data_IF_849803256297
#
_entry.id   IF_849803256297
#
_cell.length_a   1.000
_cell.length_b   1.000
_cell.length_c   1.000
_cell.angle_alpha   90.00
_cell.angle_beta   90.00
_cell.angle_gamma   90.00
#
_symmetry.space_group_name_H-M   'P 1'
#
loop_
_entity.id
_entity.type
_entity.pdbx_description
1 polymer ?
#
# COMPACT_ATOMS: atom_id res chain seq x y z
N UNK A 1 2.02 -17.14 -18.44
CA UNK A 1 1.31 -15.69 -18.65
C UNK A 1 2.63 -15.13 -19.28
N UNK A 2 2.77 -14.15 -19.90
CA UNK A 2 3.68 -13.69 -20.89
C UNK A 2 3.43 -12.01 -20.06
N UNK A 3 3.64 -11.65 -19.06
CA UNK A 3 3.96 -10.07 -18.56
C UNK A 3 4.94 -9.34 -19.85
N UNK A 4 4.51 -8.63 -19.62
CA UNK A 4 4.81 -7.34 -21.03
C UNK A 4 6.05 -7.53 -21.45
N UNK A 5 7.32 -7.60 -22.00
CA UNK A 5 8.05 -6.97 -22.38
C UNK A 5 8.87 -5.77 -21.46
N UNK A 6 9.67 -5.69 -20.62
CA UNK A 6 9.60 -4.26 -20.23
C UNK A 6 8.89 -4.62 -19.01
N UNK A 7 8.04 -4.59 -18.56
CA UNK A 7 6.99 -4.76 -17.22
C UNK A 7 8.00 -4.83 -16.22
N UNK A 8 7.82 -3.14 -15.32
CA UNK A 8 8.27 -3.98 -14.14
C UNK A 8 7.13 -3.05 -12.83
N UNK A 9 7.21 -4.17 -12.10
CA UNK A 9 6.45 -3.83 -10.73
C UNK A 9 5.52 -2.41 -10.52
N UNK A 10 6.65 -1.82 -10.41
CA UNK A 10 5.71 -0.18 -9.94
C UNK A 10 5.00 0.30 -10.79
N UNK A 11 4.67 0.21 -12.37
CA UNK A 11 3.74 0.51 -13.27
C UNK A 11 2.18 -0.22 -12.81
N UNK A 12 2.25 -0.64 -11.83
CA UNK A 12 0.95 -1.05 -11.24
C UNK A 12 1.03 -0.81 -9.73
N UNK A 13 1.85 0.24 -9.06
CA UNK A 13 1.67 0.40 -7.67
C UNK A 13 1.36 1.55 -7.85
N UNK A 14 0.50 2.11 -6.90
CA UNK A 14 -0.21 3.57 -6.98
C UNK A 14 0.88 4.85 -6.13
N UNK A 15 1.19 5.77 -6.30
CA UNK A 15 1.79 6.95 -6.36
C UNK A 15 2.13 6.89 -4.77
N UNK A 16 3.81 6.77 -4.32
CA UNK A 16 4.71 7.28 -3.39
C UNK A 16 3.49 7.57 -1.99
N UNK A 17 2.64 8.65 -2.49
CA UNK A 17 1.80 9.52 -1.84
C UNK A 17 0.65 8.54 -0.94
N UNK A 18 0.13 7.99 -1.94
CA UNK A 18 -0.53 6.97 -1.54
C UNK A 18 -0.51 5.72 -0.88
N UNK A 19 0.43 5.64 -1.24
CA UNK A 19 1.15 4.24 -0.90
C UNK A 19 1.83 4.36 1.17
N UNK A 20 2.49 5.77 1.14
CA UNK A 20 2.74 5.93 2.43
C UNK A 20 1.61 6.23 3.07
N UNK A 21 0.37 6.95 2.94
CA UNK A 21 -0.76 6.81 3.53
C UNK A 21 -1.26 5.85 3.72
N UNK A 22 -1.45 4.47 3.23
CA UNK A 22 -1.85 3.30 3.07
C UNK A 22 -1.02 2.62 4.35
N UNK A 23 0.48 2.48 4.39
CA UNK A 23 1.06 2.07 5.29
C UNK A 23 0.85 2.31 6.51
N UNK A 24 0.73 3.98 6.56
CA UNK A 24 0.53 4.69 7.89
C UNK A 24 -0.98 3.98 8.56
N UNK A 25 -1.99 4.07 8.23
CA UNK A 25 -3.17 3.54 8.22
C UNK A 25 -3.55 2.19 8.63
N UNK A 26 -2.66 1.19 8.04
CA UNK A 26 -2.54 -0.32 8.87
C UNK A 26 -1.65 -0.48 9.45
N UNK A 27 -0.54 0.78 10.09
CA UNK A 27 0.53 1.15 11.04
C UNK A 27 1.24 -0.39 10.83
N UNK A 28 2.58 -0.76 11.92
CA UNK A 28 3.36 -1.76 11.85
C UNK A 28 2.83 -2.94 11.75
N UNK A 29 1.73 -3.50 12.03
CA UNK A 29 1.37 -4.53 12.45
C UNK A 29 0.61 -4.74 10.72
N UNK A 30 0.48 -4.25 9.90
CA UNK A 30 0.05 -4.56 8.34
C UNK A 30 -1.34 -4.59 8.30
N UNK A 31 -2.27 -4.34 9.53
CA UNK A 31 -3.52 -4.56 9.93
C UNK A 31 -4.22 -3.52 9.04
N UNK A 32 -4.89 -4.17 7.86
CA UNK A 32 -5.94 -2.80 7.53
C UNK A 32 -7.76 -4.09 8.00
N UNK A 33 -8.12 -3.22 9.08
CA UNK A 33 -9.03 -3.44 9.38
C UNK A 33 -10.45 -2.75 8.14
N UNK A 34 -11.25 -4.01 8.08
CA UNK A 34 -12.23 -4.09 7.41
C UNK A 34 -13.69 -4.06 7.89
N UNK A 35 -14.63 -2.95 7.64
CA UNK A 35 -16.21 -3.36 7.83
C UNK A 35 -16.88 -3.46 6.84
N UNK A 36 -17.67 -4.45 6.32
CA UNK A 36 -18.77 -5.09 5.40
C UNK A 36 -19.67 -4.28 6.09
N UNK A 37 -20.30 -3.45 5.61
CA UNK A 37 -21.77 -2.92 5.40
C UNK A 37 -23.16 -3.91 5.65
N UNK A 38 -23.64 -4.05 6.66
CA UNK A 38 -24.70 -5.10 6.33
C UNK A 38 -26.00 -4.39 5.28
N UNK A 39 -25.92 -3.79 4.73
CA UNK A 39 -26.88 -3.28 3.87
C UNK A 39 -28.13 -2.35 4.35
N UNK A 40 -29.13 -2.37 3.50
CA UNK A 40 -30.60 -2.29 3.82
C UNK A 40 -30.40 -0.82 4.83
N UNK A 41 -29.73 -0.32 4.56
CA UNK A 41 -29.86 1.44 5.34
C UNK A 41 -30.62 2.47 4.11
N UNK A 42 -31.46 3.15 4.78
CA UNK A 42 -32.94 3.76 4.42
C UNK A 42 -31.84 5.22 3.77
N UNK A 43 -30.39 5.17 4.12
CA UNK A 43 -29.66 6.69 3.96
C UNK A 43 -29.28 5.98 2.26
N UNK A 44 -29.25 7.50 1.23
CA UNK A 44 -28.68 7.56 0.19
C UNK A 44 -27.31 8.29 0.55
N UNK A 45 -26.64 7.98 -0.85
CA UNK A 45 -25.36 7.65 -1.52
C UNK A 45 -24.73 8.73 -2.34
N UNK A 46 -24.17 9.24 -2.43
CA UNK A 46 -23.71 10.46 -3.57
C UNK A 46 -22.67 9.32 -4.29
N UNK A 47 -22.55 8.41 -5.34
CA UNK A 47 -21.39 7.46 -5.57
C UNK A 47 -21.02 7.99 -7.49
N UNK A 48 -20.15 7.47 -7.52
CA UNK A 48 -19.79 7.88 -9.32
C UNK A 48 -20.11 6.86 -10.00
N UNK A 49 -20.60 6.70 -11.24
CA UNK A 49 -21.14 5.60 -11.91
C UNK A 49 -20.33 5.86 -13.69
N UNK A 50 -19.78 4.60 -13.36
CA UNK A 50 -18.90 4.08 -14.50
C UNK A 50 -19.62 4.55 -15.78
N UNK A 51 -20.74 3.89 -15.86
CA UNK A 51 -21.46 3.97 -17.18
C UNK A 51 -22.03 5.53 -17.49
N UNK A 52 -22.74 6.20 -16.53
CA UNK A 52 -23.48 7.07 -16.80
C UNK A 52 -22.24 8.22 -17.12
N UNK A 53 -21.12 8.04 -16.45
CA UNK A 53 -20.17 9.22 -16.27
C UNK A 53 -20.44 10.68 -15.53
N UNK A 54 -21.09 10.31 -14.24
CA UNK A 54 -21.61 11.00 -13.79
C UNK A 54 -21.86 10.74 -11.76
N UNK A 55 -21.52 11.46 -10.79
CA UNK A 55 -22.53 11.02 -9.54
C UNK A 55 -24.14 10.66 -9.72
N UNK A 56 -24.28 9.45 -9.14
CA UNK A 56 -25.83 9.19 -8.71
C UNK A 56 -26.08 8.58 -7.51
N UNK A 57 -27.23 9.00 -7.35
CA UNK A 57 -27.82 8.50 -5.64
C UNK A 57 -28.18 7.24 -5.81
N UNK A 58 -27.90 6.38 -4.72
CA UNK A 58 -27.33 4.63 -4.71
C UNK A 58 -28.18 4.36 -3.20
N UNK A 59 -28.16 3.16 -2.73
CA UNK A 59 -28.77 2.70 -1.33
C UNK A 59 -27.32 1.79 -1.31
N UNK A 60 -27.12 1.20 0.34
CA UNK A 60 -26.55 0.20 0.26
C UNK A 60 -27.72 -0.96 0.11
N UNK A 61 -27.35 -2.18 -0.09
CA UNK A 61 -28.39 -3.04 -0.47
C UNK A 61 -27.29 -4.31 0.28
N UNK A 62 -28.77 -5.30 0.97
CA UNK A 62 -28.10 -6.21 1.81
C UNK A 62 -26.98 -7.51 1.06
N UNK A 63 -25.68 -7.93 1.44
CA UNK A 63 -25.52 -8.70 0.77
C UNK A 63 -25.76 -10.18 0.49
N UNK A 64 -25.90 -10.57 -0.53
CA UNK A 64 -26.06 -11.91 -0.78
C UNK A 64 -24.88 -13.05 -0.17
N UNK A 65 -25.24 -13.91 0.14
CA UNK A 65 -24.54 -15.39 0.94
C UNK A 65 -23.36 -15.38 0.14
N UNK A 66 -23.70 -15.47 -1.21
CA UNK A 66 -22.46 -15.87 -2.20
C UNK A 66 -21.53 -14.43 -2.53
N UNK A 67 -21.88 -13.23 -1.89
CA UNK A 67 -20.94 -11.87 -2.58
C UNK A 67 -19.85 -11.78 -1.32
N UNK A 68 -20.66 -12.20 0.33
CA UNK A 68 -20.39 -12.61 1.37
C UNK A 68 -18.92 -13.49 1.05
N UNK A 69 -19.73 -14.85 0.73
CA UNK A 69 -18.41 -15.80 0.71
C UNK A 69 -17.10 -15.08 0.16
N UNK A 70 -17.52 -14.58 -1.14
CA UNK A 70 -16.48 -14.15 -2.24
C UNK A 70 -15.70 -12.92 -1.29
N UNK A 71 -16.20 -12.19 -0.89
CA UNK A 71 -15.67 -11.09 -0.01
C UNK A 71 -14.62 -12.00 0.80
N UNK A 72 -14.74 -12.34 1.41
CA UNK A 72 -14.31 -13.51 3.11
C UNK A 72 -13.38 -14.09 2.47
N UNK A 73 -13.51 -15.10 1.10
CA UNK A 73 -12.40 -15.77 0.33
C UNK A 73 -11.39 -15.32 -0.13
N UNK A 74 -11.87 -14.17 -1.11
CA UNK A 74 -10.86 -13.16 -1.68
C UNK A 74 -9.94 -12.90 -0.28
N UNK A 75 -10.43 -12.15 0.66
CA UNK A 75 -9.95 -11.72 1.91
C UNK A 75 -8.69 -12.89 2.44
N UNK A 76 -9.32 -13.67 3.09
CA UNK A 76 -8.36 -15.09 3.42
C UNK A 76 -7.29 -15.18 2.38
N UNK A 77 -7.87 -15.41 1.57
CA UNK A 77 -6.40 -15.95 0.21
C UNK A 77 -5.25 -14.65 0.10
N UNK A 78 -5.73 -13.10 -0.03
CA UNK A 78 -5.10 -12.25 0.65
C UNK A 78 -4.13 -12.91 1.64
N UNK A 79 -4.59 -12.69 2.73
CA UNK A 79 -3.88 -13.03 3.94
C UNK A 79 -3.21 -14.26 3.91
N UNK A 80 -3.32 -15.12 3.04
CA UNK A 80 -2.08 -16.24 2.83
C UNK A 80 -1.37 -15.90 1.87
N UNK A 81 -1.63 -15.14 0.64
CA UNK A 81 -0.54 -15.00 -0.16
C UNK A 81 0.43 -13.58 -0.12
N UNK A 82 -0.59 -12.68 0.71
CA UNK A 82 0.47 -11.30 0.84
C UNK A 82 0.75 -10.64 2.34
N UNK A 83 1.93 -10.29 2.72
CA UNK A 83 2.21 -9.54 4.15
C UNK A 83 1.24 -8.54 4.13
N UNK A 84 -0.35 -8.09 3.99
CA UNK A 84 -0.66 -7.36 4.71
C UNK A 84 -2.04 -8.06 5.56
N UNK A 85 -2.47 -8.09 6.19
CA UNK A 85 -3.20 -8.48 7.25
C UNK A 85 -4.51 -7.83 6.78
N UNK A 86 -5.66 -8.15 6.20
CA UNK A 86 -6.59 -7.58 6.12
C UNK A 86 -7.85 -8.62 6.85
N UNK A 87 -8.54 -7.71 7.98
CA UNK A 87 -9.24 -7.75 9.02
C UNK A 87 -10.49 -7.51 9.12
N UNK A 88 -11.86 -8.20 8.74
CA UNK A 88 -13.04 -7.91 9.03
C UNK A 88 -13.07 -7.59 10.68
N UNK A 89 -13.96 -6.39 11.06
CA UNK A 89 -14.76 -5.80 12.34
C UNK A 89 -15.95 -5.56 12.24
N UNK A 90 -16.54 -5.34 13.54
CA UNK A 90 -18.36 -5.20 13.40
C UNK A 90 -18.61 -4.08 13.58
N UNK A 91 -17.53 -2.97 13.65
CA UNK A 91 -18.26 -1.59 13.71
C UNK A 91 -17.40 -0.68 12.57
N UNK A 92 -17.94 -0.28 12.08
CA UNK A 92 -17.58 1.13 11.16
C UNK A 92 -16.31 2.19 11.41
N UNK A 93 -16.63 2.83 13.10
CA UNK A 93 -15.42 3.46 13.64
C UNK A 93 -13.82 2.82 13.82
N UNK A 94 -13.76 1.52 13.53
CA UNK A 94 -12.40 0.56 13.88
C UNK A 94 -11.79 -0.12 12.90
N UNK A 95 -12.57 0.35 11.43
CA UNK A 95 -12.10 -0.19 10.57
C UNK A 95 -11.52 1.07 9.57
N UNK A 96 -10.43 1.07 8.46
CA UNK A 96 -9.53 1.72 8.00
C UNK A 96 -10.45 2.08 6.63
N UNK A 97 -11.02 1.03 6.70
CA UNK A 97 -11.81 1.17 5.21
C UNK A 97 -13.21 0.15 5.54
N UNK A 98 -14.33 0.76 4.36
CA UNK A 98 -15.38 0.10 4.46
C UNK A 98 -15.88 -1.06 3.11
N UNK A 99 -16.06 -2.13 3.34
CA UNK A 99 -16.96 -2.51 1.51
C UNK A 99 -18.20 -2.25 1.41
N UNK A 100 -19.22 -1.49 0.79
CA UNK A 100 -20.60 -0.95 0.72
C UNK A 100 -21.24 -1.94 -0.79
N UNK A 101 -22.08 -2.78 -0.82
CA UNK A 101 -22.72 -3.02 -1.93
C UNK A 101 -23.99 -2.12 -2.13
N UNK A 102 -24.19 -1.67 -3.45
CA UNK A 102 -25.03 -0.75 -4.11
C UNK A 102 -25.97 -1.02 -5.28
N UNK A 103 -27.73 -1.04 -4.71
CA UNK A 103 -28.60 -1.38 -5.10
C UNK A 103 -28.21 -1.11 -7.21
N UNK A 104 -27.37 -0.05 -7.33
CA UNK A 104 -27.34 0.10 -8.89
C UNK A 104 -25.91 -0.15 -9.28
N UNK A 105 -25.93 -0.90 -10.76
CA UNK A 105 -24.59 -1.46 -11.23
C UNK A 105 -23.81 -0.26 -11.93
N UNK A 106 -22.80 -0.39 -11.77
CA UNK A 106 -21.51 0.04 -12.41
C UNK A 106 -20.89 1.35 -11.33
N UNK A 107 -20.91 1.29 -10.13
CA UNK A 107 -20.51 1.73 -9.05
C UNK A 107 -19.26 1.45 -8.34
N UNK A 108 -18.85 0.19 -9.06
CA UNK A 108 -17.36 -0.55 -8.63
C UNK A 108 -16.27 0.57 -8.69
N UNK A 109 -16.13 0.88 -7.05
CA UNK A 109 -14.82 1.87 -7.19
C UNK A 109 -14.14 1.72 -5.76
N UNK A 110 -13.08 2.28 -5.88
CA UNK A 110 -12.59 2.10 -4.36
C UNK A 110 -12.53 3.93 -4.43
N UNK A 111 -13.58 4.19 -3.66
CA UNK A 111 -13.57 6.08 -2.97
C UNK A 111 -12.33 5.77 -2.20
N UNK A 112 -11.50 7.08 -2.60
CA UNK A 112 -10.06 7.19 -2.06
C UNK A 112 -9.61 8.26 -1.30
N UNK A 113 -9.92 7.92 0.21
CA UNK A 113 -9.89 9.63 1.14
C UNK A 113 -9.50 9.06 2.16
N UNK A 114 -8.15 8.95 2.46
CA UNK A 114 -7.08 8.47 3.71
C UNK A 114 -6.64 9.49 4.22
N UNK A 115 -6.91 11.10 4.34
CA UNK A 115 -6.88 12.14 4.24
C UNK A 115 -7.51 11.99 5.63
N UNK A 116 -9.06 11.67 5.44
CA UNK A 116 -10.15 11.89 6.65
C UNK A 116 -10.50 10.63 7.34
N UNK A 117 -9.95 9.49 6.56
CA UNK A 117 -10.22 7.93 7.16
C UNK A 117 -10.92 7.65 6.35
N UNK A 118 -11.26 8.10 6.08
CA UNK A 118 -12.87 7.33 5.04
C UNK A 118 -12.68 6.53 3.49
N UNK A 119 -12.25 5.85 3.60
CA UNK A 119 -11.55 4.45 2.22
C UNK A 119 -13.08 3.72 2.06
N UNK A 120 -13.67 3.62 0.94
CA UNK A 120 -14.59 2.51 0.95
C UNK A 120 -14.49 2.10 -0.76
N UNK A 121 -14.77 0.79 -0.33
CA UNK A 121 -14.60 0.25 -1.63
C UNK A 121 -16.11 -0.30 -1.71
N UNK A 122 -16.65 -0.03 -3.31
CA UNK A 122 -18.01 0.61 -3.47
C UNK A 122 -17.93 -1.37 -4.37
N UNK A 123 -19.10 -1.86 -4.59
CA UNK A 123 -19.48 -3.10 -5.28
C UNK A 123 -20.85 -2.25 -5.37
N UNK A 124 -21.26 -2.57 -7.24
CA UNK A 124 -22.71 -2.88 -7.58
C UNK A 124 -23.52 -4.51 -6.86
N UNK A 125 -24.66 -4.52 -6.52
CA UNK A 125 -24.95 -5.48 -5.93
C UNK A 125 -25.14 -6.30 -7.17
N UNK A 126 -25.52 -5.78 -8.84
CA UNK A 126 -26.03 -6.53 -9.87
C UNK A 126 -25.06 -6.56 -11.03
N UNK A 127 -23.43 -6.07 -10.12
CA UNK A 127 -22.48 -6.52 -11.46
C UNK A 127 -22.17 -7.40 -11.50
N UNK A 128 -21.36 -7.39 -13.19
CA UNK A 128 -21.02 -8.65 -13.81
C UNK A 128 -22.03 -9.73 -14.54
N UNK A 129 -23.73 -8.79 -14.30
CA UNK A 129 -24.77 -8.78 -15.25
C UNK A 129 -24.38 -7.77 -16.35
N UNK A 130 -23.23 -7.05 -16.80
CA UNK A 130 -23.32 -6.33 -17.37
C UNK A 130 -22.65 -6.82 -18.97
N UNK A 131 -22.80 -6.61 -20.01
CA UNK A 131 -22.43 -6.90 -21.47
C UNK A 131 -23.67 -7.40 -22.49
N UNK A 132 -22.99 -8.25 -23.73
CA UNK A 132 -23.67 -8.69 -24.62
C UNK A 132 -24.96 -9.67 -24.11
N UNK A 133 -24.43 -10.56 -22.93
CA UNK A 133 -25.33 -11.38 -22.49
C UNK A 133 -26.81 -10.91 -22.12
N UNK A 134 -26.64 -9.69 -21.69
CA UNK A 134 -27.30 -8.96 -20.93
C UNK A 134 -28.01 -7.69 -21.40
N UNK A 135 -28.35 -7.66 -22.50
CA UNK A 135 -28.23 -6.24 -22.93
C UNK A 135 -28.90 -4.79 -22.22
N UNK A 136 -29.83 -5.08 -21.62
CA UNK A 136 -30.66 -4.12 -20.47
C UNK A 136 -30.24 -3.93 -19.07
N UNK A 137 -29.17 -4.88 -18.25
CA UNK A 137 -28.87 -5.29 -17.47
C UNK A 137 -28.66 -4.04 -16.57
N UNK A 138 -28.35 -3.25 -17.29
CA UNK A 138 -27.66 -1.81 -16.79
C UNK A 138 -29.12 -0.96 -16.29
N UNK A 139 -29.85 -1.24 -17.22
CA UNK A 139 -31.59 -0.57 -16.47
C UNK A 139 -32.36 -1.42 -15.69
N UNK A 140 -31.86 -2.66 -15.69
CA UNK A 140 -33.13 -3.77 -15.34
C UNK A 140 -32.24 -5.34 -14.98
N UNK A 141 -31.44 -4.30 -14.07
CA UNK A 141 -30.76 -6.10 -13.74
C UNK A 141 -31.16 -6.82 -12.63
N UNK A 142 -32.58 -6.41 -12.28
CA UNK A 142 -33.21 -7.21 -11.60
C UNK A 142 -34.11 -8.97 -11.92
N UNK A 143 -34.09 -8.36 -13.33
CA UNK A 143 -34.99 -9.21 -14.67
C UNK A 143 -33.75 -10.57 -14.77
N UNK A 144 -32.46 -10.49 -14.32
CA UNK A 144 -31.43 -11.66 -14.61
C UNK A 144 -30.93 -11.73 -13.43
N UNK A 145 -30.92 -13.04 -13.20
CA UNK A 145 -29.89 -13.85 -11.94
C UNK A 145 -28.53 -14.28 -12.06
N UNK A 146 -27.45 -14.03 -10.97
CA UNK A 146 -26.31 -14.44 -11.55
C UNK A 146 -25.77 -15.87 -11.71
N UNK A 147 -25.52 -16.28 -12.66
CA UNK A 147 -25.33 -18.21 -12.33
C UNK A 147 -23.82 -18.07 -12.37
N UNK A 148 -23.28 -19.22 -12.90
CA UNK A 148 -21.90 -19.33 -12.06
C UNK A 148 -20.77 -18.63 -12.56
N UNK A 149 -20.79 -18.20 -14.10
CA UNK A 149 -20.05 -17.05 -14.87
C UNK A 149 -19.70 -15.65 -14.30
N UNK A 150 -21.54 -15.54 -13.99
CA UNK A 150 -21.64 -13.71 -13.52
C UNK A 150 -21.09 -13.53 -12.05
N UNK A 151 -21.40 -14.54 -11.44
CA UNK A 151 -20.54 -14.75 -9.92
C UNK A 151 -18.97 -14.98 -10.01
N UNK A 152 -18.65 -15.46 -10.95
CA UNK A 152 -16.93 -14.90 -11.27
C UNK A 152 -16.41 -13.82 -11.62
N UNK A 153 -17.14 -13.41 -12.71
CA UNK A 153 -16.87 -11.78 -13.29
C UNK A 153 -17.23 -11.00 -11.48
N UNK A 154 -18.33 -10.85 -10.95
CA UNK A 154 -18.23 -10.29 -9.66
C UNK A 154 -17.48 -10.57 -8.78
N UNK A 155 -16.71 -12.23 -8.66
CA UNK A 155 -15.33 -12.02 -8.25
C UNK A 155 -14.11 -11.19 -8.81
N UNK A 156 -13.70 -11.41 -10.37
CA UNK A 156 -13.19 -10.40 -10.77
C UNK A 156 -12.74 -8.94 -10.52
N UNK A 157 -13.94 -8.37 -10.96
CA UNK A 157 -14.37 -7.02 -10.20
C UNK A 157 -14.31 -6.93 -8.56
N UNK A 158 -14.56 -7.54 -7.62
CA UNK A 158 -14.24 -7.32 -6.17
C UNK A 158 -12.48 -8.10 -5.73
N UNK A 159 -12.08 -8.35 -6.68
CA UNK A 159 -10.72 -8.48 -6.27
C UNK A 159 -10.21 -7.45 -7.02
N UNK A 160 -10.31 -6.80 -8.68
CA UNK A 160 -10.16 -5.41 -8.68
C UNK A 160 -9.91 -4.26 -8.12
N UNK A 161 -11.06 -4.28 -7.35
CA UNK A 161 -11.35 -2.98 -6.63
C UNK A 161 -10.42 -3.24 -4.77
N UNK A 162 -10.14 -4.68 -4.79
CA UNK A 162 -9.02 -5.33 -3.78
C UNK A 162 -8.08 -5.04 -3.92
N UNK A 163 -7.33 -4.83 -5.19
CA UNK A 163 -6.46 -4.66 -6.00
C UNK A 163 -5.94 -2.82 -5.60
N UNK A 164 -6.36 -2.12 -5.72
CA UNK A 164 -6.75 -0.77 -5.55
C UNK A 164 -6.41 -0.32 -3.71
N UNK A 165 -7.46 -0.90 -2.94
CA UNK A 165 -7.64 -0.67 -1.67
C UNK A 165 -6.27 -1.14 -1.09
N UNK A 166 -5.56 -2.19 -2.01
CA UNK A 166 -4.08 -2.75 -2.19
C UNK A 166 -2.69 -2.12 -2.29
N UNK A 167 -3.09 -0.82 -2.96
CA UNK A 167 -2.31 -0.23 -3.64
C UNK A 167 -2.11 -0.19 -4.88
N UNK A 168 -2.51 -0.93 -5.66
CA UNK A 168 -2.65 -0.97 -7.17
C UNK A 168 -3.78 0.15 -7.76
N UNK A 169 -2.87 0.08 -8.89
CA UNK A 169 -3.23 1.32 -10.19
C UNK A 169 -3.39 0.57 -11.74
N UNK A 170 -4.54 1.14 -12.53
CA UNK A 170 -4.45 0.69 -13.46
C UNK A 170 -3.05 0.85 -14.58
N UNK A 171 -2.64 -0.11 -15.39
CA UNK A 171 -1.71 -0.27 -16.09
C UNK A 171 -1.58 0.87 -17.28
N UNK A 172 -2.39 1.61 -17.33
CA UNK A 172 -2.16 2.69 -18.18
C UNK A 172 -2.60 4.21 -17.55
N UNK A 173 -2.59 4.19 -16.09
CA UNK A 173 -2.64 5.12 -14.89
C UNK A 173 -0.83 5.97 -15.42
N UNK A 174 -0.48 7.47 -15.51
CA UNK A 174 0.44 8.08 -15.74
C UNK A 174 1.23 9.19 -14.44
N UNK A 175 -0.32 9.12 -13.58
CA UNK A 175 -0.13 10.20 -12.54
C UNK A 175 1.16 10.18 -12.22
N UNK A 176 1.72 8.85 -11.49
CA UNK A 176 2.98 8.89 -10.57
C UNK A 176 4.20 9.28 -11.46
N UNK A 177 3.99 9.25 -12.75
CA UNK A 177 5.16 9.20 -13.92
C UNK A 177 5.75 7.54 -14.65
N UNK A 178 5.36 6.82 -14.31
CA UNK A 178 5.31 5.24 -14.70
C UNK A 178 4.04 4.92 -15.69
N UNK A 179 4.02 3.74 -16.38
CA UNK A 179 2.88 3.30 -17.41
C UNK A 179 3.71 1.93 -17.63
N UNK A 180 2.73 1.04 -17.39
CA UNK A 180 2.92 -0.26 -18.00
C UNK A 180 3.35 -0.40 -19.97
N UNK A 181 4.04 -1.06 -20.12
CA UNK A 181 4.76 -0.81 -21.94
C UNK A 181 3.80 -1.44 -22.58
N UNK A 182 2.99 -0.88 -23.93
CA UNK A 182 2.42 -0.85 -24.92
C UNK A 182 0.62 -1.12 -24.14
N UNK A 183 0.53 -0.32 -23.33
CA UNK A 183 -0.83 -0.02 -22.81
C UNK A 183 -0.84 1.35 -22.89
N UNK A 184 -2.55 1.85 -23.47
CA UNK A 184 -2.06 3.35 -24.36
C UNK A 184 -3.42 3.90 -23.16
N UNK A 185 -4.39 3.21 -22.83
CA UNK A 185 -5.58 3.14 -22.25
C UNK A 185 -6.30 2.62 -22.06
N UNK A 186 -7.68 2.58 -21.28
CA UNK A 186 -8.53 1.26 -20.62
C UNK A 186 -9.10 0.53 -21.44
N UNK A 187 -9.20 0.78 -22.76
CA UNK A 187 -9.79 -0.23 -24.13
C UNK A 187 -8.05 -1.00 -24.27
N UNK A 188 -6.86 -0.71 -24.19
CA UNK A 188 -5.45 -1.82 -24.07
C UNK A 188 -6.06 -3.15 -23.39
N UNK A 189 -5.80 -4.12 -24.10
CA UNK A 189 -5.88 -5.85 -23.89
C UNK A 189 -4.54 -6.00 -22.77
N UNK A 190 -5.37 -6.30 -21.58
CA UNK A 190 -4.44 -6.75 -20.49
C UNK A 190 -4.97 -7.59 -20.32
N UNK A 191 -4.70 -8.90 -20.03
CA UNK A 191 -4.65 -10.22 -20.00
C UNK A 191 -3.93 -10.74 -18.87
N UNK A 192 -2.53 -10.22 -18.33
CA UNK A 192 -2.16 -10.34 -17.63
C UNK A 192 -1.75 -9.77 -15.94
N UNK A 193 -2.87 -8.87 -15.94
CA UNK A 193 -3.21 -8.22 -14.52
C UNK A 193 -4.62 -8.20 -14.80
N UNK A 194 -5.36 -8.36 -13.73
CA UNK A 194 -6.72 -8.00 -12.96
C UNK A 194 -7.15 -6.79 -13.26
N UNK A 195 -6.13 -5.70 -12.47
CA UNK A 195 -6.49 -4.02 -12.85
C UNK A 195 -6.47 -3.92 -14.34
N UNK A 196 -6.47 -4.70 -15.49
CA UNK A 196 -6.82 -3.99 -16.55
C UNK A 196 -8.54 -4.18 -16.91
N UNK A 197 -9.21 -3.79 -17.56
CA UNK A 197 -10.66 -3.90 -18.04
C UNK A 197 -10.57 -5.18 -18.75
N UNK A 198 -9.63 -5.54 -19.20
CA UNK A 198 -10.00 -7.06 -19.64
C UNK A 198 -10.01 -8.35 -19.15
N UNK A 199 -11.71 -8.99 -19.33
CA UNK A 199 -12.45 -9.76 -18.50
C UNK A 199 -11.35 -11.40 -18.42
N UNK A 200 -10.78 -11.99 -19.34
CA UNK A 200 -10.15 -13.07 -19.63
C UNK A 200 -8.66 -12.97 -19.99
N UNK A 201 -7.82 -14.31 -19.13
CA UNK A 201 -6.42 -14.53 -19.40
C UNK A 201 -6.41 -14.81 -21.09
N UNK A 202 -5.11 -14.89 -21.51
CA UNK A 202 -5.11 -15.65 -22.44
C UNK A 202 -5.67 -16.97 -22.62
N UNK A 203 -5.46 -17.77 -21.94
CA UNK A 203 -6.46 -19.03 -21.83
C UNK A 203 -8.12 -18.68 -22.23
N UNK A 204 -8.71 -17.81 -21.89
CA UNK A 204 -9.84 -17.81 -21.73
C UNK A 204 -10.41 -17.76 -20.34
N UNK A 205 -9.67 -17.60 -19.49
CA UNK A 205 -10.25 -17.36 -17.82
C UNK A 205 -10.68 -16.72 -17.70
N UNK A 206 -11.87 -16.18 -16.92
CA UNK A 206 -12.27 -14.80 -16.40
C UNK A 206 -10.94 -14.92 -14.99
N UNK A 207 -10.24 -13.54 -15.39
CA UNK A 207 -9.19 -13.23 -13.91
C UNK A 207 -9.45 -13.11 -12.40
N UNK A 208 -10.37 -14.16 -11.95
CA UNK A 208 -11.26 -14.32 -11.10
C UNK A 208 -10.10 -14.37 -9.55
N UNK A 209 -9.06 -13.86 -9.68
CA UNK A 209 -7.74 -13.50 -8.45
C UNK A 209 -6.61 -12.95 -9.34
N UNK A 210 -5.78 -12.43 -8.85
CA UNK A 210 -4.52 -11.30 -8.95
C UNK A 210 -3.60 -12.50 -10.03
N UNK A 211 -2.86 -11.71 -11.05
CA UNK A 211 -2.55 -12.36 -11.46
C UNK A 211 -0.78 -12.36 -11.51
N UNK A 212 0.33 -12.75 -12.03
CA UNK A 212 1.62 -12.76 -11.42
C UNK A 212 2.06 -11.00 -11.74
N UNK A 213 1.41 -10.39 -12.64
CA UNK A 213 2.44 -8.98 -12.25
C UNK A 213 1.52 -8.25 -11.45
N UNK A 214 0.15 -9.01 -10.80
CA UNK A 214 -0.36 -7.56 -9.48
C UNK A 214 -0.13 -8.40 -8.08
N UNK A 215 0.48 -9.70 -8.62
CA UNK A 215 1.41 -10.19 -7.40
C UNK A 215 2.48 -9.77 -6.83
N UNK A 216 3.45 -9.52 -7.79
CA UNK A 216 4.65 -8.72 -7.91
C UNK A 216 4.77 -7.27 -7.67
N UNK A 217 3.78 -6.71 -7.93
CA UNK A 217 2.99 -5.25 -7.30
C UNK A 217 2.97 -5.17 -6.00
N UNK A 218 1.89 -6.52 -5.38
CA UNK A 218 1.44 -6.23 -4.58
C UNK A 218 2.23 -7.21 -3.32
N UNK A 219 3.27 -7.76 -3.52
CA UNK A 219 4.77 -8.72 -2.70
C UNK A 219 5.55 -7.17 -2.57
N UNK A 220 5.75 -6.53 -4.14
CA UNK A 220 6.63 -5.37 -3.67
C UNK A 220 6.20 -4.16 -2.64
N UNK A 221 5.04 -4.33 -2.57
CA UNK A 221 4.36 -3.34 -1.34
C UNK A 221 4.35 -3.90 -0.11
N UNK A 222 3.95 -5.31 -0.10
CA UNK A 222 3.36 -5.93 1.26
C UNK A 222 4.37 -6.80 1.64
N UNK A 223 5.27 -7.26 0.90
CA UNK A 223 6.21 -8.30 1.78
C UNK A 223 6.78 -7.73 3.03
N UNK A 224 7.41 -8.48 3.81
CA UNK A 224 8.09 -8.41 4.87
C UNK A 224 9.47 -7.66 4.33
N UNK A 225 10.22 -6.72 4.56
CA UNK A 225 11.47 -7.56 4.23
C UNK A 225 12.42 -8.79 4.22
N UNK A 226 12.54 -9.31 3.87
CA UNK A 226 12.77 -10.31 4.53
C UNK A 226 13.99 -10.54 5.28
N UNK A 227 14.15 -10.87 6.18
CA UNK A 227 15.69 -11.31 7.08
C UNK A 227 16.39 -12.60 5.75
N UNK A 228 16.58 -11.76 4.86
CA UNK A 228 17.59 -12.43 4.03
C UNK A 228 18.93 -13.03 4.52
N UNK A 229 18.89 -13.52 5.49
CA UNK A 229 20.25 -14.38 5.82
C UNK A 229 21.06 -15.25 3.74
N UNK A 230 20.96 -13.88 3.68
CA UNK A 230 21.54 -14.25 2.11
C UNK A 230 22.67 -13.21 2.03
N UNK A 231 23.72 -13.60 2.58
CA UNK A 231 24.96 -12.41 1.76
C UNK A 231 24.16 -11.87 0.33
N UNK A 232 24.12 -10.94 -0.04
CA UNK A 232 24.09 -10.00 -0.81
C UNK A 232 23.89 -8.32 -0.42
N UNK A 233 24.27 -7.45 -1.13
CA UNK A 233 23.96 -6.04 -0.60
C UNK A 233 22.19 -5.41 -0.90
N UNK A 234 21.95 -5.03 0.30
CA UNK A 234 20.46 -4.88 0.70
C UNK A 234 20.37 -3.51 -0.01
N UNK A 235 20.06 -2.80 -1.00
CA UNK A 235 19.46 -1.52 -1.55
C UNK A 235 18.49 -1.48 -0.59
N UNK A 236 18.39 -0.28 0.29
CA UNK A 236 17.57 0.29 0.90
C UNK A 236 17.78 1.65 1.16
N UNK A 237 17.10 2.86 -0.07
CA UNK A 237 16.33 4.02 0.19
C UNK A 237 15.23 4.44 -0.06
N UNK A 238 14.18 4.76 0.61
CA UNK A 238 12.92 4.86 0.90
C UNK A 238 12.09 4.46 1.92
N UNK A 239 12.81 3.53 3.16
CA UNK A 239 11.85 3.37 4.67
C UNK A 239 12.56 4.21 5.54
N UNK A 240 11.74 4.63 6.47
CA UNK A 240 11.88 5.33 7.84
C UNK A 240 12.35 4.61 8.47
N UNK A 241 13.76 5.58 8.70
CA UNK A 241 14.12 4.71 9.98
C UNK A 241 13.84 4.77 11.78
N UNK A 242 13.38 3.64 12.16
CA UNK A 242 12.83 3.11 13.54
C UNK A 242 14.24 3.15 14.66
N UNK A 243 13.63 3.18 15.82
CA UNK A 243 14.53 3.00 17.28
C UNK A 243 14.72 1.22 16.99
N UNK A 244 15.78 0.50 16.75
CA UNK A 244 16.13 -1.01 16.65
C UNK A 244 15.43 -1.57 17.98
N UNK A 245 15.09 -2.88 17.84
CA UNK A 245 14.77 -3.36 19.26
C UNK A 245 16.26 -3.83 20.34
N UNK A 246 17.29 -3.22 19.43
CA UNK A 246 18.66 -3.38 20.52
C UNK A 246 19.58 -2.15 19.56
N UNK A 247 20.00 -1.56 20.77
CA UNK A 247 21.12 -0.10 19.90
C UNK A 247 22.62 -1.19 19.44
N UNK A 248 22.15 -1.91 18.59
CA UNK A 248 23.95 -2.43 17.99
C UNK A 248 23.79 -2.24 16.72
N UNK A 249 25.11 -3.11 16.11
CA UNK A 249 25.51 -3.08 14.72
C UNK A 249 24.53 -4.02 14.05
N UNK A 250 24.36 -4.99 14.26
CA UNK A 250 23.11 -6.39 14.29
C UNK A 250 22.39 -6.01 14.15
N UNK A 251 21.25 -5.30 14.53
CA UNK A 251 20.38 -4.81 14.68
C UNK A 251 19.49 -3.36 13.62
N UNK A 252 20.95 -2.42 13.55
CA UNK A 252 20.69 -1.34 12.88
C UNK A 252 20.84 -1.66 11.61
N UNK A 253 19.67 -0.65 10.55
CA UNK A 253 19.44 -0.69 9.41
C UNK A 253 20.71 -0.68 8.63
N UNK A 254 20.69 -0.92 7.04
CA UNK A 254 22.10 -0.93 6.25
C UNK A 254 21.40 -0.27 5.19
N UNK A 255 22.23 0.92 4.80
CA UNK A 255 21.88 1.31 4.14
C UNK A 255 22.88 1.28 2.96
N UNK A 256 22.46 0.51 1.59
CA UNK A 256 23.55 0.35 0.85
C UNK A 256 23.69 1.87 -0.25
N UNK A 257 22.87 2.19 -0.88
CA UNK A 257 22.75 3.25 -1.89
C UNK A 257 22.55 4.61 -2.19
N UNK A 258 22.32 5.16 -0.90
CA UNK A 258 22.14 6.43 -0.12
C UNK A 258 22.54 7.53 -1.48
N UNK A 259 21.94 8.23 -2.33
CA UNK A 259 22.20 8.88 -2.52
C UNK A 259 22.07 10.79 -2.02
N UNK A 260 22.65 11.44 -1.31
CA UNK A 260 22.73 12.54 -0.89
C UNK A 260 22.20 13.87 -1.63
N UNK A 261 22.12 13.41 -2.54
CA UNK A 261 21.82 14.33 -4.02
C UNK A 261 20.13 14.37 -4.48
N UNK A 262 20.05 13.54 -4.43
CA UNK A 262 18.48 12.99 -5.04
C UNK A 262 17.63 12.60 -3.14
N UNK A 263 18.16 11.47 -2.42
CA UNK A 263 17.07 11.09 -1.24
C UNK A 263 17.44 11.72 -0.48
N UNK A 264 16.19 11.48 1.11
CA UNK A 264 15.96 11.73 2.15
C UNK A 264 15.84 10.76 2.99
N UNK A 265 16.33 10.47 4.16
CA UNK A 265 16.07 9.63 5.08
C UNK A 265 15.29 10.14 6.26
N UNK A 266 13.69 9.63 5.84
CA UNK A 266 12.91 9.62 6.87
C UNK A 266 13.33 8.97 8.19
N UNK A 267 13.28 9.33 9.82
CA UNK A 267 13.30 9.15 10.73
C UNK A 267 11.76 9.40 11.95
N UNK A 268 11.73 8.29 12.23
CA UNK A 268 10.43 8.37 13.25
C UNK A 268 10.58 8.66 14.43
N UNK A 269 10.33 9.98 14.91
CA UNK A 269 11.02 10.03 16.20
C UNK A 269 9.98 10.15 17.25
N UNK A 270 8.92 9.68 17.58
CA UNK A 270 8.10 8.91 17.89
C UNK A 270 8.43 7.56 18.33
N UNK A 271 9.21 6.50 17.77
CA UNK A 271 9.89 5.36 17.87
C UNK A 271 10.89 5.61 18.95
N UNK A 272 11.29 6.99 18.76
CA UNK A 272 13.01 7.06 19.94
C UNK A 272 12.29 7.96 20.89
N UNK A 273 11.17 8.29 21.26
CA UNK A 273 10.66 8.99 22.24
C UNK A 273 10.53 10.01 22.46
N UNK A 274 11.05 11.14 21.36
CA UNK A 274 11.39 12.34 21.01
C UNK A 274 10.12 13.14 20.89
N UNK A 275 9.29 13.82 21.60
CA UNK A 275 8.31 14.75 21.53
C UNK A 275 8.38 15.88 21.21
N UNK A 276 9.83 16.55 20.89
CA UNK A 276 9.78 17.82 20.08
C UNK A 276 10.79 17.73 19.23
N UNK A 277 10.86 19.02 18.46
CA UNK A 277 12.07 18.90 17.40
C UNK A 277 13.22 18.08 17.61
N UNK A 278 13.57 16.85 16.42
CA UNK A 278 14.73 16.41 16.95
C UNK A 278 15.91 16.68 16.31
N UNK A 279 17.09 16.97 16.97
CA UNK A 279 18.38 17.52 16.26
C UNK A 279 19.20 16.70 16.06
N UNK A 280 20.20 16.96 14.85
CA UNK A 280 21.22 16.54 14.18
C UNK A 280 22.86 17.13 13.91
N UNK A 281 23.62 16.37 13.95
CA UNK A 281 25.10 16.65 13.91
C UNK A 281 26.34 15.59 13.08
N UNK A 282 26.87 16.13 12.59
CA UNK A 282 27.56 14.98 12.12
C UNK A 282 29.09 15.22 12.39
N UNK A 283 29.98 13.93 12.75
CA UNK A 283 31.12 14.18 12.79
C UNK A 283 32.16 13.09 12.22
N UNK A 284 33.70 13.60 11.83
CA UNK A 284 34.49 13.57 10.81
C UNK A 284 34.89 11.74 11.05
N UNK A 285 34.52 11.07 12.49
CA UNK A 285 35.15 9.78 13.10
C UNK A 285 34.05 9.62 14.05
N UNK A 286 34.00 8.05 14.05
CA UNK A 286 33.24 7.76 15.40
C UNK A 286 33.79 8.19 16.79
N UNK A 287 35.35 8.64 16.68
CA UNK A 287 35.67 9.30 18.59
C UNK A 287 34.82 10.92 18.22
N UNK A 288 35.09 11.55 17.29
CA UNK A 288 34.25 12.79 17.35
C UNK A 288 32.54 12.75 17.69
N UNK A 289 31.47 11.94 16.83
CA UNK A 289 30.85 11.29 17.23
C UNK A 289 30.83 10.70 19.02
N UNK A 290 31.20 10.23 19.58
CA UNK A 290 31.01 9.61 21.10
C UNK A 290 31.68 10.29 21.91
N UNK A 291 33.18 11.18 21.44
CA UNK A 291 34.16 11.78 22.64
C UNK A 291 33.59 13.56 22.53
N UNK A 292 33.20 13.79 22.07
CA UNK A 292 32.39 15.33 21.39
C UNK A 292 31.44 15.96 21.08
N UNK A 293 30.50 15.23 20.21
CA UNK A 293 28.99 14.96 20.05
C UNK A 293 28.17 14.69 20.83
N UNK A 294 28.42 13.40 21.34
CA UNK A 294 27.52 12.79 22.55
C UNK A 294 27.46 13.21 23.79
N UNK A 295 28.21 14.51 24.01
CA UNK A 295 28.30 15.74 25.46
C UNK A 295 27.35 16.69 25.13
N UNK A 296 26.63 16.95 23.70
CA UNK A 296 26.23 18.21 23.33
C UNK A 296 24.42 17.56 23.03
N UNK A 297 23.68 18.61 23.24
CA UNK A 297 22.47 18.23 23.41
C UNK A 297 22.14 17.91 21.57
N UNK A 298 22.23 16.84 20.73
CA UNK A 298 21.96 16.56 20.07
C UNK A 298 21.21 14.81 19.83
N UNK A 299 20.39 15.14 19.01
CA UNK A 299 19.49 13.18 19.54
C UNK A 299 19.88 12.42 18.28
N UNK A 300 20.93 13.12 17.06
CA UNK A 300 20.99 11.34 16.44
C UNK A 300 22.55 12.65 15.47
N UNK A 301 23.16 11.79 15.65
CA UNK A 301 24.46 11.94 15.49
C UNK A 301 25.20 11.04 14.14
N UNK A 302 25.95 11.85 13.11
CA UNK A 302 26.45 11.01 12.01
C UNK A 302 28.06 10.62 12.16
N UNK A 303 28.57 9.53 11.84
CA UNK A 303 30.12 9.12 12.15
C UNK A 303 30.41 8.88 10.08
N UNK A 304 31.00 10.14 9.84
CA UNK A 304 31.28 10.19 8.00
C UNK A 304 32.43 9.59 7.91
N UNK A 305 32.97 8.73 8.56
CA UNK A 305 34.42 8.08 8.18
C UNK A 305 33.29 7.00 8.04
N UNK A 306 32.82 6.20 8.70
CA UNK A 306 32.05 4.87 8.61
C UNK A 306 30.66 4.55 7.94
N UNK A 307 30.06 5.83 7.62
CA UNK A 307 28.31 5.93 7.39
C UNK A 307 27.88 5.43 8.46
N UNK A 308 27.82 5.79 9.93
CA UNK A 308 26.79 5.06 11.46
C UNK A 308 26.28 6.12 12.07
N UNK A 309 25.29 5.82 11.84
CA UNK A 309 24.25 7.25 12.26
C UNK A 309 23.31 6.50 13.82
N UNK A 310 23.75 7.38 14.56
CA UNK A 310 23.16 6.71 16.74
C UNK A 310 22.30 7.67 16.14
N UNK A 311 21.27 7.33 17.75
CA UNK A 311 20.67 8.07 18.18
C UNK A 311 20.93 8.10 19.85
N UNK A 312 21.34 9.39 20.04
CA UNK A 312 21.45 10.07 21.51
C UNK A 312 20.76 10.09 22.71
N UNK A 313 20.32 9.08 23.79
CA UNK A 313 19.14 9.24 24.04
C UNK A 313 19.64 10.06 25.33
N UNK A 314 21.11 10.55 25.54
CA UNK A 314 21.27 11.15 27.29
C UNK A 314 21.30 12.30 26.85
N UNK A 315 20.81 13.34 25.52
CA UNK A 315 21.08 14.66 25.57
C UNK A 315 22.69 14.86 26.02
N UNK A 316 23.00 15.86 26.44
CA UNK A 316 24.19 16.51 27.18
C UNK A 316 24.74 15.43 27.81
N UNK A 317 24.13 14.86 28.14
CA UNK A 317 24.59 13.85 29.47
C UNK A 317 26.05 12.84 28.33
N UNK A 318 27.08 12.36 29.47
CA UNK A 318 28.02 11.60 28.66
C UNK A 318 27.20 10.07 28.29
N UNK A 319 27.54 10.16 27.20
CA UNK A 319 27.80 8.79 25.99
C UNK A 319 26.22 8.86 25.00
N UNK A 320 25.49 7.57 24.91
CA UNK A 320 24.42 7.53 24.16
C UNK A 320 23.26 6.93 25.18
N UNK A 321 23.26 7.01 26.28
CA UNK A 321 22.48 6.12 26.95
C UNK A 321 22.19 4.87 27.26
N UNK A 322 21.21 4.63 27.00
CA UNK A 322 20.31 2.89 26.35
C UNK A 322 20.71 3.10 24.96
N UNK A 323 20.48 4.35 24.27
CA UNK A 323 20.64 4.54 22.48
C UNK A 323 22.21 4.07 22.08
N UNK A 324 22.25 4.22 20.80
CA UNK A 324 23.77 3.94 19.88
C UNK A 324 22.93 3.82 18.99
N UNK A 325 24.15 2.99 17.67
CA UNK A 325 23.80 3.02 16.54
C UNK A 325 22.18 2.23 15.92
N UNK A 326 21.66 3.28 15.30
CA UNK A 326 20.42 2.98 14.24
C UNK A 326 20.79 2.64 13.24
N UNK A 327 21.63 3.25 12.01
CA UNK A 327 21.58 3.09 10.71
C UNK A 327 22.89 3.03 10.59
N UNK A 328 23.83 2.24 9.04
CA UNK A 328 24.64 1.94 9.04
C UNK A 328 24.45 2.31 7.04
N UNK A 329 25.00 3.95 6.57
CA UNK A 329 25.13 4.10 5.60
C UNK A 329 26.09 3.36 4.79
N UNK A 330 26.28 2.40 4.08
CA UNK A 330 27.36 1.87 3.10
C UNK A 330 27.74 3.31 2.19
N UNK A 331 29.40 3.35 1.97
CA UNK A 331 29.94 4.31 1.56
C UNK A 331 30.05 5.45 1.71
N UNK A 332 29.62 5.39 3.42
CA UNK A 332 29.30 6.40 4.26
C UNK A 332 29.65 8.19 3.28
N UNK A 333 28.15 8.23 2.60
CA UNK A 333 27.96 9.07 1.99
C UNK A 333 28.22 10.61 2.88
N UNK A 334 27.88 11.79 1.95
CA UNK A 334 28.12 13.46 2.85
C UNK A 334 26.93 13.31 3.11
N UNK A 335 26.35 13.44 4.17
CA UNK A 335 24.80 13.13 4.93
C UNK A 335 25.06 14.70 6.29
N UNK A 336 23.84 15.62 5.47
CA UNK A 336 23.70 16.33 5.90
C UNK A 336 22.29 16.81 6.66
N UNK A 337 21.85 17.91 7.76
CA UNK A 337 20.58 18.20 8.36
C UNK A 337 19.47 18.39 7.34
N UNK A 338 19.99 18.69 5.67
CA UNK A 338 18.94 18.85 4.81
C UNK A 338 18.18 17.15 4.12
N UNK A 339 19.26 16.12 4.32
CA UNK A 339 19.46 14.64 4.08
C UNK A 339 18.32 14.02 4.98
N UNK A 340 18.10 15.08 6.15
CA UNK A 340 16.85 14.03 7.06
C UNK A 340 15.42 14.64 7.10
N UNK A 341 14.43 14.17 7.47
CA UNK A 341 13.31 14.02 7.42
C UNK A 341 12.55 13.33 8.59
N UNK A 342 12.84 14.57 9.64
CA UNK A 342 12.42 13.86 11.24
C UNK A 342 10.43 13.90 11.21
N UNK A 343 9.99 12.29 10.99
CA UNK A 343 8.91 12.17 10.80
C UNK A 343 8.15 11.64 12.37
#
# INVERSE_FOLDING_TARGET
MAIPLGFEPVQLIESKKWISRTKAAVGKNRKLNIFIDPGGSNHTHTVWNDHEQREVSAKTEKPEKWQLSIIRDSIKRANQEFNLKVKEVSKPHKSNATIEIFNVPGVDAVAENWEDGTNSLHMGFKSGLEGDKYPDAWSKPENYPHGPDERETWRKIFVHELGHLMGLEHPWEKADGDQAPGVKNSNSYTPWTVMGYTDRDQDGNIMAWFQEADKQALNKIWSPYSNNSSSDGLDSVGDAIYAPKKFNKKSADKITNFNPSTDTLEIDTDSFGIDSSATFATGKNKKAVKKKLAKQDFDFLYDEKKGGLYFNENGADKGFGEGGIIAILKGAPDLTGSNLEFI
#
